data_IF_550992703525
#
_entry.id   IF_550992703525
#
_cell.length_a   1.000
_cell.length_b   1.000
_cell.length_c   1.000
_cell.angle_alpha   90.00
_cell.angle_beta   90.00
_cell.angle_gamma   90.00
#
_symmetry.space_group_name_H-M   'P 1'
#
loop_
_entity.id
_entity.type
_entity.pdbx_description
1 polymer ?
#
# COMPACT_ATOMS: atom_id res chain seq x y z
N UNK A 1 0.38 -65.61 71.46
CA UNK A 1 -0.35 -64.78 70.93
C UNK A 1 0.06 -63.97 69.98
N UNK A 2 -0.48 -64.52 68.33
CA UNK A 2 0.40 -62.93 67.07
C UNK A 2 -0.72 -62.35 67.07
N UNK A 3 -0.92 -61.01 67.06
CA UNK A 3 -2.05 -60.33 66.31
C UNK A 3 -1.23 -59.75 65.27
N UNK A 4 -2.00 -59.67 63.82
CA UNK A 4 -1.83 -59.43 62.81
C UNK A 4 -2.14 -58.26 62.21
N UNK A 5 -1.54 -57.25 62.65
CA UNK A 5 -2.42 -55.62 61.81
C UNK A 5 -1.94 -55.65 60.69
N UNK A 6 -2.82 -55.77 59.58
CA UNK A 6 -3.51 -55.55 58.49
C UNK A 6 -3.29 -53.87 57.62
N UNK A 7 -2.24 -53.64 57.03
CA UNK A 7 -1.69 -51.90 56.83
C UNK A 7 -2.81 -51.97 55.48
N UNK A 8 -3.56 -51.23 55.32
CA UNK A 8 -4.24 -50.52 54.30
C UNK A 8 -3.34 -49.71 53.45
N UNK A 9 -2.81 -49.48 52.54
CA UNK A 9 -2.16 -48.67 51.73
C UNK A 9 -3.25 -48.15 51.04
N UNK A 10 -4.03 -46.69 51.35
CA UNK A 10 -4.85 -45.64 50.27
C UNK A 10 -4.05 -45.46 49.28
N UNK A 11 -4.30 -45.55 47.93
CA UNK A 11 -3.69 -44.76 46.74
C UNK A 11 -4.80 -43.64 46.78
N UNK A 12 -3.96 -42.09 47.18
CA UNK A 12 -4.24 -41.25 46.76
C UNK A 12 -3.85 -40.80 44.77
N UNK A 13 -3.99 -40.93 44.24
CA UNK A 13 -4.26 -40.60 42.74
C UNK A 13 -4.57 -39.07 43.17
N UNK A 14 -3.32 -38.64 42.98
CA UNK A 14 -3.27 -36.66 42.56
C UNK A 14 -3.40 -36.59 41.09
N UNK A 15 -4.86 -36.42 40.55
CA UNK A 15 -5.65 -35.87 39.86
C UNK A 15 -4.75 -34.07 40.15
N UNK A 16 -3.52 -33.75 39.21
CA UNK A 16 -3.22 -32.31 39.18
C UNK A 16 -3.59 -32.39 38.28
N UNK A 17 -4.42 -31.48 38.16
CA UNK A 17 -4.89 -30.85 36.80
C UNK A 17 -3.79 -30.10 35.50
N UNK A 18 -4.08 -30.67 34.60
CA UNK A 18 -3.18 -30.31 33.67
C UNK A 18 -3.38 -29.04 33.07
N UNK A 19 -2.66 -27.94 33.76
CA UNK A 19 -3.03 -26.08 33.61
C UNK A 19 -2.41 -26.29 32.13
N UNK A 20 -3.41 -26.42 31.10
CA UNK A 20 -2.83 -26.11 29.90
C UNK A 20 -2.18 -24.64 29.21
N UNK A 21 -0.81 -25.13 29.53
CA UNK A 21 -0.20 -24.08 29.42
C UNK A 21 -0.35 -23.04 28.18
N UNK A 22 -1.55 -21.91 28.20
CA UNK A 22 -1.90 -20.99 27.55
C UNK A 22 -0.34 -20.56 25.89
N UNK A 23 -0.29 -20.95 25.04
CA UNK A 23 0.56 -21.17 24.11
C UNK A 23 0.75 -19.41 24.07
N UNK A 24 1.32 -18.63 24.23
CA UNK A 24 1.61 -17.85 23.78
C UNK A 24 1.45 -16.96 22.16
N UNK A 25 0.39 -16.03 22.31
CA UNK A 25 -0.11 -15.91 20.98
C UNK A 25 1.16 -15.81 19.65
N UNK A 26 0.58 -16.06 18.87
CA UNK A 26 1.23 -15.71 17.45
C UNK A 26 1.60 -14.03 17.16
N UNK A 27 2.46 -13.36 17.39
CA UNK A 27 2.63 -11.84 17.07
C UNK A 27 2.76 -12.08 15.62
N UNK A 28 1.91 -10.96 14.86
CA UNK A 28 2.36 -10.20 13.73
C UNK A 28 2.26 -8.90 13.95
N UNK A 29 3.30 -8.06 13.69
CA UNK A 29 3.76 -6.82 13.62
C UNK A 29 3.27 -6.30 12.08
N UNK A 30 2.35 -5.64 11.92
CA UNK A 30 1.60 -4.96 10.75
C UNK A 30 2.38 -3.27 11.12
N UNK A 31 3.36 -3.24 9.87
CA UNK A 31 4.10 -1.57 9.75
C UNK A 31 3.47 -0.92 8.46
N UNK A 32 2.95 0.35 8.69
CA UNK A 32 2.68 0.70 7.29
C UNK A 32 2.97 2.45 7.45
N UNK A 33 3.27 3.28 6.52
CA UNK A 33 4.11 4.57 6.79
C UNK A 33 2.49 5.84 6.37
N UNK A 34 0.84 5.31 6.75
CA UNK A 34 -0.11 5.92 6.48
C UNK A 34 -0.73 6.27 7.79
N UNK A 35 -1.12 7.32 7.85
CA UNK A 35 -2.40 7.40 8.91
C UNK A 35 -3.73 6.04 9.31
N UNK A 36 -4.17 5.77 10.53
CA UNK A 36 -5.09 4.91 10.95
C UNK A 36 -6.10 5.39 9.88
N UNK A 37 -6.70 6.51 9.96
CA UNK A 37 -7.84 7.12 8.67
C UNK A 37 -8.09 7.01 7.59
N UNK A 38 -6.74 6.73 6.97
CA UNK A 38 -6.72 6.03 5.69
C UNK A 38 -7.53 4.89 5.31
N UNK A 39 -8.03 4.63 3.73
CA UNK A 39 -8.24 3.33 3.36
C UNK A 39 -7.50 2.43 3.73
N UNK A 40 -6.09 2.29 3.64
CA UNK A 40 -5.12 1.23 4.27
C UNK A 40 -4.72 1.17 5.95
N UNK A 41 -4.90 2.34 6.82
CA UNK A 41 -5.25 2.27 7.64
C UNK A 41 -6.21 1.55 8.22
N UNK A 42 -7.46 2.00 7.87
CA UNK A 42 -8.93 1.20 8.12
C UNK A 42 -8.91 -0.04 7.54
N UNK A 43 -8.25 -0.82 6.10
CA UNK A 43 -7.42 -2.18 6.42
C UNK A 43 -7.14 -2.76 7.47
N UNK A 44 -5.78 -2.06 7.75
CA UNK A 44 -5.17 -2.53 8.64
C UNK A 44 -5.69 -2.93 10.01
N UNK A 45 -6.72 -2.62 10.51
CA UNK A 45 -6.89 -2.06 11.43
C UNK A 45 -8.34 -3.54 11.55
N UNK A 46 -8.75 -3.59 10.32
CA UNK A 46 -10.01 -4.82 10.04
C UNK A 46 -9.50 -5.85 9.99
N UNK A 47 -8.54 -5.72 9.13
CA UNK A 47 -7.31 -6.88 9.15
C UNK A 47 -6.85 -7.69 10.91
N UNK A 48 -6.86 -6.84 11.91
CA UNK A 48 -6.17 -6.54 13.23
C UNK A 48 -7.78 -7.31 13.87
N UNK A 49 -8.41 -7.04 13.54
CA UNK A 49 -9.76 -7.37 14.06
C UNK A 49 -10.38 -8.91 13.74
N UNK A 50 -10.50 -8.89 12.69
CA UNK A 50 -10.75 -10.18 12.28
C UNK A 50 -9.60 -11.60 12.47
N UNK A 51 -8.44 -10.88 12.21
CA UNK A 51 -7.68 -11.87 12.62
C UNK A 51 -7.53 -12.40 13.96
N UNK A 52 -7.30 -11.53 15.03
CA UNK A 52 -7.69 -11.87 16.61
C UNK A 52 -9.37 -12.80 16.96
N UNK A 53 -10.11 -12.33 15.88
CA UNK A 53 -11.44 -12.80 16.06
C UNK A 53 -11.60 -14.28 15.82
N UNK A 54 -10.89 -14.50 14.27
CA UNK A 54 -10.73 -15.35 14.06
C UNK A 54 -10.22 -16.85 14.44
N UNK A 55 -8.64 -16.69 14.76
CA UNK A 55 -8.44 -17.54 15.85
C UNK A 55 -8.51 -17.66 17.26
N UNK A 56 -9.54 -17.46 17.50
CA UNK A 56 -9.57 -16.80 19.38
C UNK A 56 -8.81 -16.41 20.07
N UNK A 57 -7.92 -15.23 19.58
CA UNK A 57 -6.71 -14.83 20.29
C UNK A 57 -5.25 -15.71 20.16
N UNK A 58 -5.48 -16.16 19.26
CA UNK A 58 -3.81 -17.15 18.82
C UNK A 58 -3.33 -16.78 18.00
N UNK A 59 -3.61 -15.69 16.91
CA UNK A 59 -2.87 -14.58 16.36
C UNK A 59 -2.94 -13.49 17.37
N UNK A 60 -1.81 -12.47 17.52
CA UNK A 60 -2.51 -10.93 17.86
C UNK A 60 -1.65 -10.01 16.97
N UNK A 61 -1.77 -9.14 16.37
CA UNK A 61 -1.68 -8.25 15.74
C UNK A 61 -1.39 -7.04 16.12
N UNK A 62 -0.13 -6.36 15.60
CA UNK A 62 0.09 -5.22 16.36
C UNK A 62 0.35 -3.75 14.97
N UNK A 63 -0.60 -3.29 14.64
CA UNK A 63 -0.26 -2.01 13.81
C UNK A 63 0.47 -1.23 14.39
N UNK A 64 1.14 -0.83 13.19
CA UNK A 64 2.61 0.59 13.66
C UNK A 64 1.85 1.03 12.30
N UNK A 65 0.89 2.64 12.68
CA UNK A 65 0.95 3.48 11.67
C UNK A 65 2.08 4.54 11.36
N UNK A 66 1.71 5.55 10.67
CA UNK A 66 3.11 7.01 10.56
C UNK A 66 4.19 6.69 10.31
N UNK A 67 4.83 5.58 10.02
CA UNK A 67 6.26 4.74 10.00
C UNK A 67 6.51 4.88 11.55
N UNK A 68 5.73 4.50 12.31
CA UNK A 68 6.01 4.93 13.71
C UNK A 68 7.48 3.28 13.84
N UNK A 69 7.16 2.84 13.10
CA UNK A 69 8.04 0.70 13.24
C UNK A 69 9.02 1.10 12.35
N UNK A 70 8.49 1.25 10.73
CA UNK A 70 9.49 1.51 9.92
C UNK A 70 9.42 2.36 9.10
N UNK A 71 10.88 3.42 8.32
CA UNK A 71 9.78 4.05 7.22
C UNK A 71 9.62 3.92 5.85
N UNK A 72 9.55 4.19 4.94
CA UNK A 72 9.02 3.13 3.59
C UNK A 72 9.90 2.64 2.63
N UNK A 73 11.35 3.25 3.28
CA UNK A 73 12.92 3.13 2.53
C UNK A 73 13.14 1.82 2.85
N UNK A 74 12.76 1.39 4.32
CA UNK A 74 13.97 0.58 5.29
C UNK A 74 12.69 -0.70 5.29
N UNK A 75 11.41 -0.44 5.42
CA UNK A 75 10.53 -1.41 5.98
C UNK A 75 10.41 -2.60 5.06
N UNK A 76 10.63 -2.86 3.93
CA UNK A 76 10.63 -4.15 2.65
C UNK A 76 11.94 -5.32 3.32
N UNK A 77 12.80 -4.48 3.43
CA UNK A 77 14.45 -4.90 4.15
C UNK A 77 14.14 -5.61 5.52
N UNK A 78 13.37 -4.71 6.41
CA UNK A 78 13.00 -5.36 7.62
C UNK A 78 12.17 -6.35 7.43
N UNK A 79 11.65 -6.28 6.57
CA UNK A 79 10.21 -7.82 6.40
C UNK A 79 11.22 -9.07 5.79
N UNK A 80 12.19 -8.83 4.80
CA UNK A 80 13.23 -9.82 4.83
C UNK A 80 13.55 -10.31 5.66
N UNK A 81 14.20 -9.35 6.20
CA UNK A 81 14.73 -10.16 7.94
C UNK A 81 14.00 -10.74 8.70
N UNK A 82 12.98 -10.83 8.95
CA UNK A 82 11.85 -11.16 9.44
C UNK A 82 11.60 -10.25 10.82
N UNK A 83 12.42 -8.86 10.76
CA UNK A 83 11.87 -7.61 11.91
C UNK A 83 10.33 -7.49 12.05
N UNK A 84 9.84 -7.37 11.38
CA UNK A 84 8.66 -7.21 10.75
C UNK A 84 7.53 -8.39 9.98
N UNK A 85 6.68 -8.27 9.93
CA UNK A 85 5.92 -9.76 9.71
C UNK A 85 5.20 -9.68 8.35
N UNK A 86 4.52 -8.03 8.24
CA UNK A 86 3.39 -7.69 7.44
C UNK A 86 3.91 -6.25 7.04
N UNK A 87 3.80 -5.61 5.82
CA UNK A 87 3.49 -4.38 4.99
C UNK A 87 2.44 -4.41 4.12
N UNK A 88 2.10 -3.29 3.93
CA UNK A 88 1.86 -2.72 2.59
C UNK A 88 1.96 -1.37 2.24
N UNK A 89 3.14 -1.79 1.43
CA UNK A 89 4.07 -0.50 0.85
C UNK A 89 3.34 -0.16 -0.49
N UNK A 90 3.73 1.03 -1.02
CA UNK A 90 3.32 1.40 -3.01
C UNK A 90 3.82 0.32 -3.24
N UNK A 91 3.28 0.27 -4.62
CA UNK A 91 3.80 -0.98 -5.42
C UNK A 91 5.03 -0.30 -6.12
N UNK A 92 5.42 1.05 -5.75
CA UNK A 92 6.65 1.63 -6.59
C UNK A 92 7.83 0.89 -5.68
N UNK A 93 7.75 0.53 -4.44
CA UNK A 93 8.99 0.42 -3.34
C UNK A 93 9.66 -1.04 -4.20
N UNK A 94 8.95 -1.73 -4.82
CA UNK A 94 9.40 -3.18 -5.51
C UNK A 94 10.30 -3.21 -6.33
N UNK A 95 10.61 -1.96 -7.05
CA UNK A 95 11.60 -1.59 -8.30
C UNK A 95 13.26 -1.52 -7.69
N UNK A 96 13.15 -1.43 -6.40
CA UNK A 96 14.40 -1.55 -5.72
C UNK A 96 15.28 -3.25 -5.51
N UNK A 97 14.22 -3.92 -5.39
CA UNK A 97 14.29 -5.07 -4.94
C UNK A 97 14.34 -5.97 -6.27
N UNK A 98 14.76 -5.13 -7.53
CA UNK A 98 14.51 -6.01 -8.89
C UNK A 98 13.64 -6.41 -9.37
N UNK A 99 12.36 -5.93 -8.91
CA UNK A 99 11.25 -6.48 -9.44
C UNK A 99 10.32 -5.26 -10.08
N UNK A 100 10.93 -4.55 -11.26
CA UNK A 100 10.76 -3.19 -12.06
C UNK A 100 9.07 -3.75 -12.56
N UNK A 101 8.83 -4.58 -12.52
CA UNK A 101 7.56 -5.03 -13.77
C UNK A 101 6.39 -4.07 -12.77
N UNK A 102 6.52 -3.95 -11.32
CA UNK A 102 5.44 -3.54 -10.91
C UNK A 102 4.93 -1.91 -11.21
N UNK A 103 6.05 -1.26 -11.84
CA UNK A 103 6.07 0.07 -12.58
C UNK A 103 5.32 0.16 -13.37
N UNK A 104 4.97 -0.70 -14.26
CA UNK A 104 4.22 -0.87 -15.16
C UNK A 104 2.31 -0.33 -14.86
N UNK A 105 1.92 -0.52 -13.38
CA UNK A 105 1.12 0.09 -12.49
C UNK A 105 0.85 1.10 -12.87
N UNK A 106 2.23 1.96 -12.53
CA UNK A 106 1.99 3.43 -12.64
C UNK A 106 2.16 4.42 -13.70
N UNK A 107 1.97 3.44 -14.98
CA UNK A 107 1.23 3.98 -16.23
C UNK A 107 0.60 5.22 -16.00
N UNK A 108 0.68 6.44 -16.35
CA UNK A 108 -0.49 7.56 -16.99
C UNK A 108 -1.60 7.33 -17.56
N UNK A 109 -3.07 6.98 -16.81
CA UNK A 109 -4.13 6.72 -17.11
C UNK A 109 -4.14 5.35 -17.57
N UNK A 110 -3.43 4.71 -16.78
CA UNK A 110 -3.88 2.72 -17.09
C UNK A 110 -5.34 2.92 -16.99
N UNK A 111 -5.49 3.15 -15.47
CA UNK A 111 -6.80 2.64 -14.90
C UNK A 111 -7.87 3.68 -15.17
N UNK A 112 -8.73 3.12 -16.03
CA UNK A 112 -9.80 3.92 -16.36
C UNK A 112 -10.83 4.00 -15.32
N UNK A 113 -10.94 3.48 -14.19
CA UNK A 113 -11.93 3.25 -13.28
C UNK A 113 -11.18 2.52 -12.18
N UNK A 114 -11.67 2.72 -10.91
CA UNK A 114 -11.47 1.88 -9.71
C UNK A 114 -11.96 0.15 -10.19
N UNK A 115 -13.26 -0.27 -11.05
CA UNK A 115 -13.28 -1.13 -11.57
C UNK A 115 -12.15 -1.68 -12.11
N UNK A 116 -11.89 -0.96 -13.28
CA UNK A 116 -10.92 -1.55 -14.19
C UNK A 116 -9.80 -1.93 -13.18
N UNK A 117 -9.44 -0.87 -12.31
CA UNK A 117 -7.80 -1.42 -11.14
C UNK A 117 -8.51 -2.82 -10.42
N UNK A 118 -9.58 -2.55 -10.20
CA UNK A 118 -10.16 -3.95 -9.18
C UNK A 118 -9.77 -5.30 -9.98
N UNK A 119 -10.40 -5.30 -11.49
CA UNK A 119 -10.60 -6.68 -12.19
C UNK A 119 -8.95 -7.00 -12.47
N UNK A 120 -7.89 -5.97 -12.89
CA UNK A 120 -6.51 -6.43 -12.88
C UNK A 120 -5.82 -6.87 -12.06
N UNK A 121 -6.18 -6.59 -10.35
CA UNK A 121 -5.56 -6.71 -9.18
C UNK A 121 -6.10 -8.39 -8.73
N UNK A 122 -7.33 -8.60 -9.25
CA UNK A 122 -7.68 -9.93 -8.96
C UNK A 122 -7.22 -10.75 -10.05
N UNK A 123 -7.18 -10.42 -10.72
CA UNK A 123 -6.72 -11.29 -12.63
C UNK A 123 -5.20 -11.53 -12.67
N UNK A 124 -5.25 -11.65 -13.78
CA UNK A 124 -3.66 -12.17 -14.34
C UNK A 124 -2.52 -11.74 -13.88
N UNK A 125 -2.95 -10.10 -13.83
CA UNK A 125 -1.96 -9.44 -13.94
C UNK A 125 -1.34 -9.03 -12.22
N UNK A 126 -2.35 -9.11 -11.61
CA UNK A 126 -1.69 -9.01 -9.88
C UNK A 126 -1.37 -10.68 -9.57
N UNK A 127 -1.77 -11.51 -9.99
CA UNK A 127 -1.42 -12.90 -9.57
C UNK A 127 0.14 -12.78 -9.77
N UNK A 128 0.42 -12.51 -11.71
CA UNK A 128 1.69 -12.78 -11.68
C UNK A 128 2.49 -11.95 -11.19
N UNK A 129 2.44 -10.86 -10.87
CA UNK A 129 3.13 -9.83 -10.01
C UNK A 129 3.55 -10.75 -8.73
N UNK A 130 2.49 -10.90 -8.11
CA UNK A 130 3.18 -11.72 -6.98
C UNK A 130 3.60 -12.46 -7.17
N UNK A 131 3.95 -13.55 -8.19
CA UNK A 131 4.70 -14.45 -8.18
C UNK A 131 6.37 -13.94 -8.56
N UNK A 132 6.51 -12.40 -8.72
CA UNK A 132 7.91 -12.24 -9.28
C UNK A 132 7.96 -11.57 -7.22
N UNK A 133 7.91 -11.31 -6.45
CA UNK A 133 7.95 -11.26 -4.95
C UNK A 133 8.62 -12.55 -4.34
N UNK A 134 8.24 -13.78 -5.03
CA UNK A 134 8.51 -15.42 -4.11
C UNK A 134 10.24 -15.34 -4.34
N UNK A 135 10.97 -14.84 -5.15
CA UNK A 135 12.10 -15.40 -5.40
C UNK A 135 12.67 -14.14 -4.64
N UNK A 136 12.17 -13.01 -3.73
CA UNK A 136 12.69 -12.37 -2.76
C UNK A 136 12.13 -12.49 -1.46
N UNK A 137 11.94 -13.83 -1.27
CA UNK A 137 11.39 -14.05 -0.10
C UNK A 137 10.45 -13.08 0.54
N UNK A 138 9.21 -13.27 -0.38
CA UNK A 138 8.10 -11.89 -0.32
C UNK A 138 6.91 -13.29 -0.89
N UNK A 139 5.67 -13.16 0.00
CA UNK A 139 4.26 -13.43 -0.04
C UNK A 139 3.34 -12.18 -0.37
N UNK A 140 3.19 -12.17 -1.63
CA UNK A 140 1.72 -11.23 -1.28
C UNK A 140 0.17 -12.14 -1.68
N UNK A 141 -0.33 -10.93 -0.22
CA UNK A 141 -1.52 -11.19 0.08
C UNK A 141 -2.71 -10.86 -0.33
N UNK A 142 -2.88 -9.45 -0.48
CA UNK A 142 -3.88 -8.41 -1.49
C UNK A 142 -3.10 -7.76 -2.01
N UNK A 143 -4.31 -6.80 -2.85
CA UNK A 143 -4.30 -5.21 -3.35
C UNK A 143 -5.02 -4.60 -2.52
N UNK A 144 -4.71 -3.28 -2.22
CA UNK A 144 -5.49 -2.45 -1.27
C UNK A 144 -5.70 -1.32 -2.50
N UNK A 145 -6.89 -0.83 -2.51
CA UNK A 145 -6.95 0.78 -3.39
C UNK A 145 -6.55 1.83 -2.36
N UNK A 146 -6.27 2.71 -2.76
CA UNK A 146 -5.97 4.30 -2.16
C UNK A 146 -6.21 5.42 -3.35
N UNK A 147 -6.98 4.64 -4.51
CA UNK A 147 -7.06 5.76 -5.03
C UNK A 147 -6.64 6.33 -6.13
N UNK A 148 -6.87 7.24 -7.05
CA UNK A 148 -6.21 8.57 -8.25
C UNK A 148 -5.52 9.42 -7.76
N UNK A 149 -4.14 9.02 -8.27
CA UNK A 149 -3.79 10.44 -7.50
C UNK A 149 -3.67 12.16 -8.48
N UNK A 150 -3.18 12.81 -7.31
CA UNK A 150 -3.38 14.24 -7.99
C UNK A 150 -2.40 15.28 -7.44
N UNK A 151 -2.11 16.29 -8.04
CA UNK A 151 -0.86 16.84 -7.88
C UNK A 151 -1.29 18.25 -6.97
N UNK A 152 -0.26 18.58 -6.09
CA UNK A 152 -0.09 19.55 -5.60
C UNK A 152 0.80 20.37 -5.72
N UNK A 153 0.88 21.84 -5.32
CA UNK A 153 1.95 22.67 -5.78
C UNK A 153 1.72 24.28 -5.33
N UNK A 154 2.40 24.78 -5.25
CA UNK A 154 2.34 26.54 -4.78
C UNK A 154 1.46 27.40 -5.98
N UNK A 155 1.20 26.88 -7.29
CA UNK A 155 0.59 27.32 -8.02
C UNK A 155 -0.09 26.16 -8.94
N UNK A 156 -1.15 26.82 -9.74
CA UNK A 156 -2.32 25.43 -10.38
C UNK A 156 -1.44 25.01 -11.23
N UNK A 157 -1.35 23.94 -11.64
CA UNK A 157 -0.89 22.95 -12.71
C UNK A 157 -2.26 22.35 -13.69
N UNK A 158 -2.13 23.28 -14.88
CA UNK A 158 -3.29 22.84 -15.71
C UNK A 158 -2.81 22.29 -17.51
N UNK A 159 -1.42 22.97 -17.62
CA UNK A 159 -1.07 22.69 -18.73
C UNK A 159 0.42 22.20 -18.38
N UNK A 160 0.86 21.32 -19.35
CA UNK A 160 2.78 20.86 -19.38
C UNK A 160 3.29 21.58 -18.54
N UNK A 161 3.18 22.77 -19.42
CA UNK A 161 4.34 23.91 -19.08
C UNK A 161 4.54 24.21 -18.08
N UNK A 162 3.64 24.18 -17.01
CA UNK A 162 3.35 24.65 -15.29
C UNK A 162 4.17 23.73 -14.78
N UNK A 163 4.62 22.95 -15.15
CA UNK A 163 5.72 21.51 -14.65
C UNK A 163 7.14 22.51 -14.38
N UNK A 164 7.36 22.79 -15.66
CA UNK A 164 8.45 23.06 -15.86
C UNK A 164 9.43 24.03 -14.51
N UNK A 165 10.84 23.39 -14.21
CA UNK A 165 11.32 23.68 -13.12
C UNK A 165 10.86 23.04 -11.86
N UNK A 166 10.16 22.38 -11.39
CA UNK A 166 9.32 22.29 -9.98
C UNK A 166 9.88 21.01 -9.47
N UNK A 167 9.93 20.79 -8.31
CA UNK A 167 10.83 19.97 -7.77
C UNK A 167 9.69 19.19 -7.09
N UNK A 168 9.12 17.96 -7.67
CA UNK A 168 8.37 16.83 -7.17
C UNK A 168 8.91 15.89 -6.09
N UNK A 169 8.15 15.65 -5.09
CA UNK A 169 8.39 14.48 -4.16
C UNK A 169 7.65 13.76 -5.40
N UNK A 170 8.22 11.93 -5.41
CA UNK A 170 7.66 10.70 -5.79
C UNK A 170 8.01 10.02 -4.61
N UNK A 171 6.95 8.87 -4.76
CA UNK A 171 7.54 7.66 -3.63
C UNK A 171 8.61 6.55 -4.26
N UNK A 172 8.83 6.41 -5.41
CA UNK A 172 10.22 6.15 -6.18
C UNK A 172 9.67 4.82 -7.32
N UNK A 173 8.62 5.21 -8.32
CA UNK A 173 8.56 4.71 -9.66
C UNK A 173 9.36 5.36 -10.43
N UNK A 174 10.41 4.58 -11.08
CA UNK A 174 11.14 5.29 -12.54
C UNK A 174 10.10 5.55 -13.31
N UNK A 175 8.70 5.52 -13.74
CA UNK A 175 7.97 5.53 -14.83
C UNK A 175 6.90 6.73 -13.85
N UNK A 176 7.05 7.08 -12.65
CA UNK A 176 6.84 8.73 -12.53
C UNK A 176 7.59 10.20 -12.58
N UNK A 177 8.78 9.42 -11.73
CA UNK A 177 10.19 10.06 -12.54
C UNK A 177 10.05 10.48 -13.97
N UNK A 178 9.79 9.15 -14.74
CA UNK A 178 9.59 9.97 -16.44
C UNK A 178 9.01 10.72 -17.16
N UNK A 179 7.59 10.51 -16.63
CA UNK A 179 6.83 11.66 -16.93
C UNK A 179 7.03 12.78 -16.29
N UNK A 180 6.87 12.85 -15.14
CA UNK A 180 7.12 14.38 -14.38
C UNK A 180 8.24 14.89 -15.21
N UNK A 181 9.28 14.05 -15.58
CA UNK A 181 10.36 14.79 -16.55
C UNK A 181 10.00 15.17 -17.82
N UNK A 182 9.63 14.41 -18.07
CA UNK A 182 9.21 15.19 -19.68
C UNK A 182 7.79 16.08 -19.59
N UNK A 183 7.48 16.45 -18.20
CA UNK A 183 6.61 17.47 -18.12
C UNK A 183 7.91 18.70 -17.97
N UNK A 184 9.11 18.60 -18.05
CA UNK A 184 9.37 19.85 -17.50
C UNK A 184 10.27 19.88 -15.97
N UNK A 185 9.96 18.84 -15.11
CA UNK A 185 9.75 18.85 -13.34
C UNK A 185 10.74 18.27 -12.81
N UNK A 186 11.31 18.57 -11.87
CA UNK A 186 12.08 17.91 -11.52
C UNK A 186 11.95 16.55 -10.15
N UNK A 187 11.80 15.19 -10.43
CA UNK A 187 11.81 14.42 -9.15
C UNK A 187 12.56 14.11 -8.33
N UNK A 188 12.04 14.00 -7.16
CA UNK A 188 12.87 13.99 -5.84
C UNK A 188 12.60 12.55 -5.26
N UNK A 189 12.79 11.57 -4.99
CA UNK A 189 12.92 10.44 -4.12
C UNK A 189 12.58 10.79 -2.31
N UNK A 190 11.46 10.71 -2.28
CA UNK A 190 11.66 10.72 -0.48
C UNK A 190 10.92 10.38 0.09
N UNK A 191 11.36 9.71 1.56
CA UNK A 191 9.91 9.20 2.47
C UNK A 191 9.20 9.60 3.04
N UNK A 192 8.09 8.70 2.97
CA UNK A 192 6.74 9.52 3.41
C UNK A 192 6.47 10.61 4.23
N UNK A 193 7.44 9.94 5.40
CA UNK A 193 7.34 10.72 6.70
C UNK A 193 7.62 12.38 6.94
N UNK A 194 8.49 12.16 5.40
CA UNK A 194 9.57 13.34 5.26
C UNK A 194 8.70 14.58 4.65
N UNK A 195 7.49 14.09 3.83
CA UNK A 195 6.75 15.21 2.69
C UNK A 195 6.23 16.32 3.00
N UNK A 196 5.73 16.38 4.57
CA UNK A 196 5.24 17.67 4.93
C UNK A 196 6.26 18.59 5.24
N UNK A 197 7.39 18.31 5.85
CA UNK A 197 8.77 19.19 6.10
C UNK A 197 9.38 19.77 4.56
N UNK A 198 9.66 18.91 4.17
CA UNK A 198 10.23 19.09 2.64
C UNK A 198 9.67 20.05 2.03
N UNK A 199 7.60 20.04 1.74
CA UNK A 199 7.03 21.19 0.95
C UNK A 199 6.91 22.05 2.02
N UNK A 200 6.81 22.14 3.39
CA UNK A 200 6.78 23.79 4.36
C UNK A 200 7.91 24.38 4.40
N UNK A 201 9.35 23.66 4.07
CA UNK A 201 10.44 24.10 3.99
C UNK A 201 10.77 24.88 2.32
N UNK A 202 10.17 23.95 0.94
CA UNK A 202 10.45 24.17 -0.01
C UNK A 202 11.76 23.24 -0.77
N UNK A 203 12.32 22.20 0.05
CA UNK A 203 12.94 21.26 -0.24
C UNK A 203 12.36 20.60 -2.00
N UNK A 204 11.25 20.60 -1.62
CA UNK A 204 10.18 20.01 -2.81
C UNK A 204 8.92 21.34 -3.20
N UNK A 205 8.79 21.44 -4.17
CA UNK A 205 7.47 22.90 -4.34
C UNK A 205 6.39 21.82 -4.55
N UNK A 206 6.38 20.72 -5.02
CA UNK A 206 5.09 19.91 -4.99
C UNK A 206 5.06 18.10 -4.93
N UNK A 207 4.03 17.64 -4.35
CA UNK A 207 3.58 16.23 -4.98
C UNK A 207 2.73 15.42 -5.67
N UNK A 208 2.94 14.46 -5.36
CA UNK A 208 1.66 13.66 -6.02
C UNK A 208 1.23 12.52 -5.02
N UNK A 209 -0.20 12.61 -4.57
CA UNK A 209 -0.84 11.79 -4.11
C UNK A 209 -2.03 11.65 -4.30
N UNK A 210 -2.76 11.03 -3.32
CA UNK A 210 -4.45 10.52 -3.35
C UNK A 210 -4.94 11.61 -2.04
N UNK A 211 -6.16 12.06 -2.39
CA UNK A 211 -7.06 12.99 -1.49
C UNK A 211 -6.67 12.88 0.32
N UNK A 212 -7.11 11.19 0.45
CA UNK A 212 -6.95 10.85 1.96
C UNK A 212 -5.57 10.77 2.79
N UNK A 213 -4.81 10.89 1.69
CA UNK A 213 -3.42 11.16 2.51
C UNK A 213 -3.09 12.25 2.55
N UNK A 214 -3.72 13.50 1.25
CA UNK A 214 -3.51 15.22 1.59
C UNK A 214 -4.13 15.51 2.63
N UNK A 215 -5.10 14.56 2.85
CA UNK A 215 -6.35 15.30 4.50
C UNK A 215 -5.37 14.96 5.39
N UNK A 216 -5.14 13.48 5.61
CA UNK A 216 -4.15 12.92 6.91
C UNK A 216 -3.18 13.42 7.49
N UNK A 217 -1.92 13.63 5.57
CA UNK A 217 -0.94 14.32 6.09
C UNK A 217 -0.79 15.69 6.29
N UNK A 218 -2.14 16.45 6.23
CA UNK A 218 -2.27 17.54 6.39
C UNK A 218 -1.09 18.70 4.97
N UNK A 219 -1.01 17.66 3.92
CA UNK A 219 -0.24 18.42 3.21
C UNK A 219 -1.47 19.63 2.16
N UNK A 220 -2.06 20.15 2.54
CA UNK A 220 -3.18 21.35 2.39
C UNK A 220 -2.53 22.15 3.08
N UNK A 221 -2.01 22.41 4.17
CA UNK A 221 -1.92 23.02 4.76
C UNK A 221 -0.53 24.15 4.06
N UNK A 222 0.04 23.33 3.37
CA UNK A 222 1.49 23.72 3.11
C UNK A 222 1.71 23.77 1.41
N UNK A 223 0.66 23.52 0.91
CA UNK A 223 0.12 23.67 -0.77
C UNK A 223 -0.82 24.60 -1.11
N UNK A 224 -0.77 25.45 -1.67
CA UNK A 224 -1.86 26.57 -2.28
C UNK A 224 -2.73 26.06 -2.97
N UNK A 225 -2.62 25.14 -4.03
CA UNK A 225 -3.03 24.54 -5.26
C UNK A 225 -2.84 22.75 -4.80
N UNK A 226 -4.23 22.02 -5.67
CA UNK A 226 -4.40 20.42 -5.90
C UNK A 226 -4.93 21.04 -7.03
N UNK A 227 -4.51 20.01 -7.87
CA UNK A 227 -5.02 19.75 -9.30
C UNK A 227 -5.57 18.42 -9.50
N UNK A 228 -6.67 18.25 -9.52
CA UNK A 228 -7.64 16.85 -9.62
C UNK A 228 -7.23 16.48 -10.88
N UNK A 229 -5.94 15.48 -11.20
CA UNK A 229 -5.80 15.14 -12.47
C UNK A 229 -6.25 13.80 -12.46
N UNK A 230 -6.00 13.12 -11.78
CA UNK A 230 -6.65 11.58 -11.82
C UNK A 230 -5.44 10.76 -12.90
N UNK A 231 -4.63 11.35 -12.89
CA UNK A 231 -3.81 10.76 -13.97
C UNK A 231 -2.77 9.77 -13.67
N UNK A 232 -2.33 9.07 -12.45
CA UNK A 232 -2.02 7.83 -12.16
C UNK A 232 -3.07 7.19 -10.85
N UNK A 233 -2.87 6.04 -10.93
CA UNK A 233 -3.79 5.37 -9.19
C UNK A 233 -2.44 4.91 -8.36
N UNK A 234 -3.06 5.11 -7.30
CA UNK A 234 -2.00 4.56 -5.76
C UNK A 234 -2.54 3.21 -5.66
N UNK A 235 -1.89 2.23 -5.58
CA UNK A 235 -2.07 0.78 -5.05
C UNK A 235 -1.17 0.09 -4.10
N UNK A 236 -1.55 -0.62 -2.85
CA UNK A 236 -0.19 -0.81 -2.10
C UNK A 236 -0.38 -2.79 -2.16
N UNK A 237 0.59 -3.03 -1.83
CA UNK A 237 0.23 -4.69 -2.19
C UNK A 237 0.66 -5.31 -0.43
N UNK A 238 -0.31 -6.00 0.20
CA UNK A 238 -0.09 -6.42 1.37
C UNK A 238 0.60 -7.48 1.31
N UNK A 239 1.89 -7.95 2.34
CA UNK A 239 3.12 -8.66 1.43
C UNK A 239 3.59 -9.49 3.12
N UNK A 240 3.77 -10.20 3.20
CA UNK A 240 4.36 -11.19 4.32
C UNK A 240 5.77 -12.09 4.40
N UNK A 241 6.56 -11.23 5.07
CA UNK A 241 7.63 -13.12 5.25
C UNK A 241 7.24 -13.93 4.75
N UNK A 242 7.88 -14.90 3.22
CA UNK A 242 7.57 -15.80 3.14
C UNK A 242 7.84 -17.00 4.50
N UNK A 243 9.17 -16.85 4.88
CA UNK A 243 9.18 -17.87 6.14
C UNK A 243 8.04 -17.96 7.04
N UNK A 244 7.54 -16.66 7.45
CA UNK A 244 6.98 -16.42 8.49
C UNK A 244 5.97 -17.13 8.09
N UNK A 245 5.29 -16.69 7.36
CA UNK A 245 4.10 -17.47 6.71
C UNK A 245 3.87 -18.74 6.66
N UNK A 246 4.45 -19.19 6.00
CA UNK A 246 4.64 -20.94 5.33
C UNK A 246 4.41 -21.52 6.68
N UNK A 247 5.71 -21.06 7.76
CA UNK A 247 5.76 -21.58 9.12
C UNK A 247 4.28 -21.79 10.54
N UNK A 248 3.19 -20.56 9.91
CA UNK A 248 2.37 -20.82 10.43
C UNK A 248 1.47 -21.90 10.22
N UNK A 249 0.81 -22.54 11.81
CA UNK A 249 -0.13 -23.81 11.73
C UNK A 249 -1.33 -23.51 10.47
N UNK A 250 -1.34 -24.55 9.76
CA UNK A 250 -2.17 -24.28 8.06
C UNK A 250 -3.79 -24.00 8.83
N UNK A 251 -4.36 -24.28 9.87
CA UNK A 251 -5.19 -23.91 10.60
C UNK A 251 -5.78 -22.19 10.71
N UNK A 252 -4.39 -21.99 11.46
CA UNK A 252 -4.43 -20.51 11.40
C UNK A 252 -4.08 -19.44 10.77
N UNK A 253 -3.47 -20.12 9.31
CA UNK A 253 -2.88 -19.59 7.60
C UNK A 253 -4.48 -19.88 7.20
N UNK A 254 -5.56 -20.22 6.99
CA UNK A 254 -6.84 -20.44 6.30
C UNK A 254 -7.39 -19.44 7.23
N UNK A 255 -7.25 -19.37 8.35
CA UNK A 255 -8.27 -18.17 9.44
C UNK A 255 -7.71 -16.55 8.93
N UNK A 256 -6.48 -16.94 9.01
CA UNK A 256 -5.62 -15.21 8.45
C UNK A 256 -5.65 -15.19 6.96
N UNK A 257 -6.00 -15.96 6.48
CA UNK A 257 -6.57 -15.90 4.66
C UNK A 257 -7.88 -15.66 4.31
N UNK A 258 -8.76 -15.74 4.93
CA UNK A 258 -9.87 -15.01 5.37
C UNK A 258 -9.88 -14.35 5.76
N UNK A 259 -9.23 -13.70 6.92
CA UNK A 259 -9.40 -12.49 7.67
C UNK A 259 -8.67 -11.55 6.46
N UNK A 260 -8.13 -11.26 5.68
CA UNK A 260 -7.34 -10.86 4.87
C UNK A 260 -8.18 -10.61 3.82
N UNK A 261 -9.03 -11.88 2.80
CA UNK A 261 -10.02 -11.81 1.65
C UNK A 261 -10.89 -10.07 2.72
N UNK A 262 -11.62 -10.53 3.19
CA UNK A 262 -12.43 -9.91 3.95
C UNK A 262 -12.21 -7.94 4.14
N UNK A 263 -11.00 -7.86 4.98
CA UNK A 263 -10.17 -6.89 5.49
C UNK A 263 -9.75 -6.06 3.61
N UNK A 264 -9.72 -6.52 2.81
CA UNK A 264 -9.27 -6.24 1.75
C UNK A 264 -10.64 -5.66 0.64
N UNK A 265 -11.86 -6.78 0.50
CA UNK A 265 -12.51 -6.36 0.46
C UNK A 265 -13.93 -5.18 1.04
N UNK A 266 -13.34 -5.15 2.10
CA UNK A 266 -13.60 -3.85 3.33
C UNK A 266 -13.18 -2.64 2.85
N UNK A 267 -11.42 -2.63 2.03
CA UNK A 267 -10.52 -1.65 2.42
C UNK A 267 -10.84 -0.74 0.58
N UNK A 268 -10.89 -1.63 -0.06
CA UNK A 268 -11.18 -1.83 -1.30
C UNK A 268 -13.09 -0.93 -1.42
N UNK A 269 -13.91 -1.07 -0.45
CA UNK A 269 -14.98 -0.61 -0.68
C UNK A 269 -15.21 0.20 -0.73
N UNK A 270 -14.54 0.94 0.41
CA UNK A 270 -14.13 2.49 1.10
C UNK A 270 -13.32 2.80 0.01
N UNK A 271 -12.16 2.87 -0.15
CA UNK A 271 -11.08 3.87 -0.94
C UNK A 271 -11.70 4.87 -1.78
N UNK A 272 -12.71 4.82 -2.63
CA UNK A 272 -13.40 5.93 -3.23
C UNK A 272 -14.32 7.03 -2.65
N UNK A 273 -14.65 6.66 -2.02
CA UNK A 273 -15.59 7.25 -0.52
C UNK A 273 -14.49 8.20 0.25
N UNK A 274 -14.24 7.51 0.98
CA UNK A 274 -12.91 8.03 1.71
C UNK A 274 -12.12 8.99 0.86
N UNK A 275 -11.65 8.91 -0.52
CA UNK A 275 -11.15 10.47 -1.38
C UNK A 275 -11.72 11.21 -1.47
N UNK A 276 -13.34 10.88 -2.22
CA UNK A 276 -14.38 12.20 -2.38
C UNK A 276 -14.81 12.73 -1.16
N UNK A 277 -14.50 12.11 0.00
CA UNK A 277 -14.68 12.65 1.35
C UNK A 277 -13.63 13.70 1.64
N UNK A 278 -12.67 13.39 1.68
CA UNK A 278 -11.58 14.14 1.88
C UNK A 278 -11.05 15.05 1.04
N UNK A 279 -11.63 15.06 0.15
CA UNK A 279 -11.28 16.16 -1.16
C UNK A 279 -12.55 17.11 -0.71
N UNK A 280 -14.02 16.56 -0.47
CA UNK A 280 -15.03 17.73 0.30
C UNK A 280 -14.16 18.83 1.72
N UNK A 281 -13.53 17.81 2.22
CA UNK A 281 -12.99 18.39 3.66
C UNK A 281 -11.71 19.31 3.64
N UNK A 282 -10.81 18.82 2.81
CA UNK A 282 -9.97 19.87 2.01
C UNK A 282 -10.51 21.01 1.27
N UNK A 283 -11.01 21.20 0.50
CA UNK A 283 -12.04 22.24 0.12
C UNK A 283 -12.68 23.16 1.44
N UNK A 284 -13.07 22.61 2.55
CA UNK A 284 -13.57 23.30 3.44
C UNK A 284 -12.94 24.10 4.39
N UNK A 285 -11.88 23.39 4.22
CA UNK A 285 -10.63 24.49 5.18
C UNK A 285 -10.43 26.13 4.43
N UNK A 286 -10.88 25.50 3.39
CA UNK A 286 -10.18 27.19 2.26
C UNK A 286 -8.43 27.11 2.52
N UNK A 287 -7.78 26.54 2.72
CA UNK A 287 -6.76 26.39 2.90
C UNK A 287 -5.47 26.03 1.47
N UNK A 288 -6.50 25.67 0.72
CA UNK A 288 -5.93 25.08 -0.44
C UNK A 288 -6.99 24.62 -1.25
N UNK A 289 -6.75 25.64 -2.83
CA UNK A 289 -7.28 25.63 -4.19
C UNK A 289 -7.46 24.40 -5.05
N UNK A 290 -8.46 23.95 -5.19
CA UNK A 290 -8.73 22.78 -5.86
C UNK A 290 -9.15 23.10 -7.51
N UNK A 291 -8.12 22.23 -8.44
CA UNK A 291 -8.28 22.25 -9.74
C UNK A 291 -9.02 21.39 -10.60
N UNK A 292 -9.69 21.83 -11.31
CA UNK A 292 -10.38 20.41 -11.93
C UNK A 292 -9.70 20.75 -13.40
N UNK A 293 -8.55 19.45 -13.92
CA UNK A 293 -8.64 19.60 -15.55
C UNK A 293 -9.78 19.48 -16.40
N UNK A 294 -10.29 20.60 -17.24
CA UNK A 294 -10.55 20.22 -18.45
C UNK A 294 -10.58 19.10 -19.22
N UNK A 295 -11.70 18.74 -20.72
CA UNK A 295 -10.99 17.59 -21.55
C UNK A 295 -9.82 18.67 -22.30
N UNK A 296 -9.63 19.26 -22.48
CA UNK A 296 -8.57 19.70 -23.66
C UNK A 296 -7.22 19.78 -22.37
N UNK A 297 -7.26 20.30 -21.10
CA UNK A 297 -6.07 20.07 -20.33
C UNK A 297 -5.70 18.51 -20.35
N UNK A 298 -6.42 17.71 -20.00
CA UNK A 298 -6.12 15.88 -19.77
C UNK A 298 -5.79 15.92 -21.05
N UNK A 299 -6.08 15.77 -22.51
CA UNK A 299 -5.80 15.41 -23.37
C UNK A 299 -4.47 15.93 -23.75
N UNK A 300 -4.08 17.59 -23.58
CA UNK A 300 -2.60 18.03 -23.82
C UNK A 300 -1.84 17.38 -22.68
N UNK A 301 -2.01 17.09 -21.13
CA UNK A 301 -1.28 15.96 -20.54
C UNK A 301 -1.63 14.79 -20.83
N UNK A 302 -1.73 13.73 -21.59
CA UNK A 302 -1.89 12.94 -22.29
C UNK A 302 -0.80 12.56 -23.17
N UNK A 303 -1.57 13.80 -24.26
CA UNK A 303 -0.14 13.87 -25.37
C UNK A 303 1.41 13.72 -24.54
N UNK A 304 1.83 14.76 -23.52
CA UNK A 304 2.90 15.05 -23.19
C UNK A 304 3.47 13.88 -22.83
N UNK A 305 2.51 13.16 -21.63
CA UNK A 305 3.07 11.71 -20.95
C UNK A 305 2.89 10.70 -21.69
N UNK A 306 2.61 10.77 -23.08
CA UNK A 306 2.36 9.55 -23.96
C UNK A 306 3.79 8.80 -24.12
N UNK A 307 5.30 9.63 -24.71
CA UNK A 307 6.55 9.23 -24.04
C UNK A 307 6.72 7.91 -23.68
N UNK A 308 6.18 7.85 -22.50
CA UNK A 308 6.50 7.23 -21.22
C UNK A 308 6.13 5.75 -21.35
N UNK A 309 4.84 5.38 -22.25
CA UNK A 309 4.69 4.35 -22.77
C UNK A 309 6.03 3.85 -23.16
N UNK A 310 6.42 4.29 -24.25
CA UNK A 310 7.70 3.73 -25.01
C UNK A 310 8.43 3.35 -24.36
N UNK A 311 8.86 4.39 -23.20
CA UNK A 311 10.55 4.17 -22.95
C UNK A 311 10.02 3.21 -21.30
N UNK A 312 8.74 3.05 -20.95
CA UNK A 312 8.44 1.77 -20.05
C UNK A 312 8.79 0.40 -20.57
N UNK A 313 8.55 0.16 -22.13
CA UNK A 313 8.90 -0.68 -22.34
C UNK A 313 10.45 -1.55 -22.35
N UNK A 314 11.08 -0.53 -22.35
CA UNK A 314 12.54 -0.68 -21.61
C UNK A 314 13.37 -0.78 -20.33
N UNK A 315 12.00 -0.84 -19.67
CA UNK A 315 12.04 -0.37 -18.15
C UNK A 315 11.73 -1.57 -17.35
N UNK A 316 10.55 -1.72 -17.38
CA UNK A 316 9.29 -2.97 -17.05
C UNK A 316 9.45 -4.12 -17.82
N UNK A 317 9.93 -4.07 -19.25
CA UNK A 317 10.11 -5.30 -19.84
C UNK A 317 8.57 -5.37 -21.07
N UNK A 318 8.75 -6.18 -22.13
CA UNK A 318 7.82 -6.27 -23.03
C UNK A 318 6.50 -7.29 -22.07
N UNK A 319 6.75 -8.29 -21.70
CA UNK A 319 6.29 -9.55 -21.17
C UNK A 319 4.85 -8.67 -20.01
N UNK A 320 5.47 -7.77 -19.30
CA UNK A 320 3.76 -7.50 -18.41
C UNK A 320 3.59 -5.94 -18.85
N UNK A 321 4.09 -5.40 -19.97
CA UNK A 321 2.97 -4.83 -20.98
C UNK A 321 2.08 -5.59 -21.88
N UNK A 322 2.70 -6.34 -22.69
CA UNK A 322 1.73 -7.39 -23.36
C UNK A 322 0.53 -7.78 -22.40
N UNK A 323 0.90 -8.12 -21.28
CA UNK A 323 -0.31 -9.17 -20.12
C UNK A 323 -1.37 -7.29 -19.43
N UNK A 324 -0.53 -6.73 -19.62
CA UNK A 324 -1.51 -5.22 -18.99
C UNK A 324 -2.06 -4.72 -20.49
N UNK A 325 -1.36 -4.86 -21.48
CA UNK A 325 -2.48 -4.39 -22.84
C UNK A 325 -3.51 -5.70 -22.99
N UNK A 326 -3.36 -6.57 -22.93
CA UNK A 326 -4.35 -7.59 -22.77
C UNK A 326 -5.43 -7.57 -22.29
N UNK A 327 -4.93 -7.73 -20.89
CA UNK A 327 -6.01 -7.52 -19.56
C UNK A 327 -7.50 -6.18 -19.71
N UNK A 328 -6.26 -5.08 -19.70
CA UNK A 328 -7.30 -4.04 -19.49
C UNK A 328 -7.65 -3.44 -20.97
N UNK A 329 -7.81 -4.11 -21.77
CA UNK A 329 -7.70 -3.58 -23.32
C UNK A 329 -7.86 -2.27 -23.67
N UNK A 330 -6.40 -2.50 -23.51
CA UNK A 330 -5.60 -0.95 -24.01
C UNK A 330 -3.91 -0.78 -24.97
N UNK A 331 -3.87 -0.07 -25.53
CA UNK A 331 -2.86 -0.08 -26.49
C UNK A 331 -1.54 0.75 -25.59
N UNK A 332 -1.02 -0.15 -25.73
CA UNK A 332 0.77 -0.03 -25.07
C UNK A 332 1.45 0.88 -26.33
N UNK A 333 1.27 1.82 -26.98
CA UNK A 333 2.14 2.92 -28.11
C UNK A 333 2.31 3.80 -28.19
#
# INVERSE_FOLDING_TARGET
MRTLLAAVAAAAVLLAPAIAQAQSPIVIKFSHVVANETPKGKGALKFKELAEKYTDGKVKVEVYPNSTLYKDKEEIEALQLGSVQMLAPSTAKFAPLGVKEFEALDLPWLFRDDQTYANAMKGTIGKWLFQKLEAKGITGLAYWDNGFHMLSANRPLLKPTDFQGLKFRISGSKVADQYLRIMGSIPQIMAFSEVYQALQTGVVDGCENTASNYLTQKFYEVQKDITVSYHAHLQYAVIVNSKFWSGLPPDIRTKLDKAMAEATDYTNSIARQENEDALAEIKKTGKTSLHYLTDADRKAWQEAMQPTYKWAKGRVGQEVLDLVAKELDVKMN
#
